data_IF_777141586350
#
_entry.id   IF_777141586350
#
_cell.length_a   1.000
_cell.length_b   1.000
_cell.length_c   1.000
_cell.angle_alpha   90.00
_cell.angle_beta   90.00
_cell.angle_gamma   90.00
#
_symmetry.space_group_name_H-M   'P 1'
#
loop_
_entity.id
_entity.type
_entity.pdbx_description
1 polymer ?
#
# COMPACT_ATOMS: atom_id res chain seq x y z
N UNK A 1 -6.31 27.71 16.08
CA UNK A 1 -7.44 26.74 16.53
C UNK A 1 -6.89 26.35 18.35
N UNK A 2 -7.96 26.30 18.77
CA UNK A 2 -7.73 25.82 20.36
C UNK A 2 -7.80 24.27 20.98
N UNK A 3 -6.82 23.99 21.36
CA UNK A 3 -6.55 22.29 21.60
C UNK A 3 -7.79 21.88 22.71
N UNK A 4 -8.08 22.86 23.56
CA UNK A 4 -9.13 22.55 24.64
C UNK A 4 -10.24 22.50 23.77
N UNK A 5 -10.97 23.30 22.96
CA UNK A 5 -11.86 23.28 21.93
C UNK A 5 -12.11 21.68 21.28
N UNK A 6 -10.85 21.72 21.00
CA UNK A 6 -10.80 19.91 19.64
C UNK A 6 -11.20 18.96 21.03
N UNK A 7 -10.38 19.10 22.44
CA UNK A 7 -10.50 18.05 23.85
C UNK A 7 -12.20 17.62 23.90
N UNK A 8 -12.83 19.31 24.58
CA UNK A 8 -13.99 19.15 24.32
C UNK A 8 -15.17 18.45 23.60
N UNK A 9 -14.80 19.01 21.83
CA UNK A 9 -15.56 18.91 21.14
C UNK A 9 -15.40 17.22 20.72
N UNK A 10 -14.61 16.06 20.72
CA UNK A 10 -13.75 14.96 20.81
C UNK A 10 -14.73 14.36 21.54
N UNK A 11 -14.66 14.52 23.26
CA UNK A 11 -15.75 14.13 24.24
C UNK A 11 -16.92 14.22 24.15
N UNK A 12 -17.17 14.91 23.72
CA UNK A 12 -18.87 15.28 23.63
C UNK A 12 -19.57 14.62 22.67
N UNK A 13 -18.60 14.52 21.48
CA UNK A 13 -19.58 13.62 20.36
C UNK A 13 -18.60 13.25 19.45
N UNK A 14 -17.82 12.49 20.06
CA UNK A 14 -16.83 11.72 19.13
C UNK A 14 -16.27 10.37 20.00
N UNK A 15 -16.93 10.44 21.59
CA UNK A 15 -16.33 9.06 21.91
C UNK A 15 -16.37 7.70 21.81
N UNK A 16 -17.01 7.32 20.36
CA UNK A 16 -17.13 5.98 19.83
C UNK A 16 -15.67 6.06 19.38
N UNK A 17 -15.49 6.80 18.43
CA UNK A 17 -14.10 7.24 17.77
C UNK A 17 -12.77 6.93 18.50
N UNK A 18 -12.73 7.49 19.69
CA UNK A 18 -11.73 7.29 20.98
C UNK A 18 -11.48 5.67 21.28
N UNK A 19 -12.78 5.12 21.17
CA UNK A 19 -12.99 3.47 21.23
C UNK A 19 -12.35 3.15 20.27
N UNK A 20 -12.80 3.65 19.61
CA UNK A 20 -11.78 2.70 17.87
C UNK A 20 -10.48 2.81 17.98
N UNK A 21 -10.00 4.05 18.23
CA UNK A 21 -8.91 4.16 18.45
C UNK A 21 -7.85 3.49 19.41
N UNK A 22 -8.76 3.18 20.82
CA UNK A 22 -8.35 2.42 21.82
C UNK A 22 -7.64 1.23 21.34
N UNK A 23 -9.03 0.56 20.90
CA UNK A 23 -9.45 -0.90 20.39
C UNK A 23 -7.98 -0.96 18.87
N UNK A 24 -8.27 -0.17 18.10
CA UNK A 24 -6.72 -0.70 17.23
C UNK A 24 -5.66 -0.12 17.38
N UNK A 25 -5.49 0.48 17.80
CA UNK A 25 -3.98 1.22 18.32
C UNK A 25 -3.19 0.71 19.62
N UNK A 26 -4.14 1.02 20.84
CA UNK A 26 -3.84 0.22 22.20
C UNK A 26 -3.58 -1.62 22.30
N UNK A 27 -4.64 -2.25 21.62
CA UNK A 27 -5.08 -3.61 21.54
C UNK A 27 -6.15 -3.47 22.69
N UNK A 28 -6.84 -3.05 22.99
CA UNK A 28 -7.56 -3.27 24.35
C UNK A 28 -8.89 -4.42 23.79
N UNK A 29 -9.26 -5.00 24.45
CA UNK A 29 -10.39 -5.65 23.47
C UNK A 29 -11.93 -5.51 24.30
N UNK A 30 -11.68 -4.27 25.05
CA UNK A 30 -12.81 -3.50 25.79
C UNK A 30 -12.16 -2.35 26.21
N UNK A 31 -12.93 -1.47 25.73
CA UNK A 31 -12.55 -0.35 26.55
C UNK A 31 -13.67 0.58 26.95
N UNK A 32 -13.65 1.42 27.89
CA UNK A 32 -14.49 1.62 29.03
C UNK A 32 -14.29 2.99 29.36
N UNK A 33 -15.11 4.42 29.14
CA UNK A 33 -14.54 5.85 29.71
C UNK A 33 -13.49 6.10 28.92
N UNK A 34 -13.37 5.68 27.59
CA UNK A 34 -12.66 6.77 26.95
C UNK A 34 -12.47 8.22 26.88
N UNK A 35 -11.76 9.18 27.16
CA UNK A 35 -11.62 10.32 27.44
C UNK A 35 -10.20 10.64 26.41
N UNK A 36 -10.24 11.76 25.59
CA UNK A 36 -8.82 12.63 25.09
C UNK A 36 -8.77 13.53 25.95
N UNK A 37 -6.91 13.57 26.49
CA UNK A 37 -6.92 14.23 27.90
C UNK A 37 -5.75 15.55 27.34
N UNK A 38 -5.13 15.06 25.94
CA UNK A 38 -4.49 16.13 25.61
C UNK A 38 -4.04 15.90 23.58
N UNK A 39 -3.81 16.95 23.21
CA UNK A 39 -3.99 16.79 21.54
C UNK A 39 -2.80 17.87 21.49
N UNK A 40 -1.57 17.43 20.14
CA UNK A 40 -0.37 18.34 19.96
C UNK A 40 -0.25 18.40 18.41
N UNK A 41 0.41 18.74 17.98
CA UNK A 41 0.83 18.45 16.45
C UNK A 41 1.29 17.23 16.00
N UNK A 42 1.35 16.33 16.43
CA UNK A 42 2.39 14.85 17.10
C UNK A 42 1.05 13.67 16.87
N UNK A 43 -0.39 13.87 17.84
CA UNK A 43 -0.54 13.19 18.46
C UNK A 43 -1.98 13.70 19.17
N UNK A 44 -2.60 12.46 19.76
CA UNK A 44 -3.75 12.36 20.36
C UNK A 44 -3.45 11.16 22.24
N UNK A 45 -3.60 12.35 23.28
CA UNK A 45 -3.70 11.40 24.66
C UNK A 45 -4.79 10.62 25.09
N UNK A 46 -4.77 10.01 24.85
CA UNK A 46 -6.50 9.08 25.54
C UNK A 46 -5.72 8.46 26.74
N UNK A 47 -7.02 8.57 27.76
CA UNK A 47 -7.37 7.65 28.69
C UNK A 47 -8.34 6.87 28.97
N UNK A 48 -8.25 5.53 28.88
CA UNK A 48 -9.46 4.77 28.86
C UNK A 48 -9.22 3.36 30.32
N UNK A 49 -10.55 2.75 30.45
CA UNK A 49 -10.19 2.20 31.47
C UNK A 49 -9.72 2.70 32.68
N UNK A 50 -10.09 3.92 33.34
CA UNK A 50 -9.92 4.51 34.36
C UNK A 50 -8.72 5.22 34.40
N UNK A 51 -7.42 4.62 34.38
CA UNK A 51 -5.72 4.67 33.91
C UNK A 51 -5.18 4.78 32.78
N UNK A 52 -5.41 3.74 32.39
CA UNK A 52 -4.96 3.05 30.71
C UNK A 52 -4.85 4.37 30.07
N UNK A 53 -3.23 4.65 29.28
CA UNK A 53 -3.00 5.65 28.33
C UNK A 53 -2.45 4.72 27.00
N UNK A 54 -3.15 6.01 26.31
CA UNK A 54 -2.82 5.70 25.16
C UNK A 54 -2.09 6.86 24.01
N UNK A 55 -1.18 7.00 24.06
CA UNK A 55 -0.74 7.73 22.74
C UNK A 55 -0.95 7.51 21.50
N UNK A 56 -1.44 8.10 20.45
CA UNK A 56 -1.95 7.91 18.85
C UNK A 56 -0.98 8.70 18.18
N UNK A 57 -0.14 8.51 17.35
CA UNK A 57 0.48 9.69 16.59
C UNK A 57 0.06 9.81 15.74
N UNK A 58 -0.15 11.03 15.31
CA UNK A 58 -0.71 11.16 13.29
C UNK A 58 0.69 10.57 12.55
N UNK A 59 0.13 10.05 11.21
CA UNK A 59 1.44 9.78 10.20
C UNK A 59 2.17 10.97 9.94
N UNK A 60 2.22 11.67 9.74
CA UNK A 60 3.00 13.30 9.52
C UNK A 60 2.40 14.41 10.37
N UNK A 61 3.49 15.00 11.11
CA UNK A 61 3.42 16.18 12.34
C UNK A 61 2.38 17.17 11.24
N UNK A 62 1.41 17.49 11.95
CA UNK A 62 0.05 18.56 11.96
C UNK A 62 0.64 19.97 11.93
N UNK A 63 0.32 20.70 11.58
CA UNK A 63 0.42 22.53 11.69
C UNK A 63 -1.14 22.62 12.20
N UNK A 64 -1.40 24.47 12.50
CA UNK A 64 -2.32 25.05 13.13
C UNK A 64 -3.55 24.85 11.68
N UNK A 65 -3.40 24.35 10.16
CA UNK A 65 -4.38 24.69 9.88
C UNK A 65 -4.38 23.45 9.21
N UNK A 66 -4.17 22.00 9.08
CA UNK A 66 -4.16 20.82 9.10
C UNK A 66 -4.41 19.98 10.37
N UNK A 67 -4.02 20.31 11.66
CA UNK A 67 -4.15 19.40 12.61
C UNK A 67 -5.94 18.77 12.86
N UNK A 68 -6.89 19.65 12.73
CA UNK A 68 -8.53 18.98 12.29
C UNK A 68 -8.67 17.74 11.65
N UNK A 69 -8.02 18.05 9.97
CA UNK A 69 -8.05 17.30 8.81
C UNK A 69 -7.10 15.88 9.64
N UNK A 70 -6.07 15.98 9.99
CA UNK A 70 -5.18 14.79 10.65
C UNK A 70 -6.24 14.44 11.75
N UNK A 71 -6.99 14.65 12.59
CA UNK A 71 -7.49 13.75 13.82
C UNK A 71 -9.02 13.14 12.84
N UNK A 72 -9.25 13.59 12.19
CA UNK A 72 -10.57 12.82 11.10
C UNK A 72 -9.59 11.96 10.75
N UNK A 73 -8.97 11.54 9.96
CA UNK A 73 -7.93 11.11 9.09
C UNK A 73 -7.86 9.62 9.91
N UNK A 74 -7.15 9.96 11.21
CA UNK A 74 -6.95 9.30 12.10
C UNK A 74 -8.02 8.34 13.11
N UNK A 75 -9.29 9.35 13.06
CA UNK A 75 -10.41 8.31 13.49
C UNK A 75 -11.07 7.64 12.20
N UNK A 76 -10.69 8.08 10.88
CA UNK A 76 -11.38 7.30 9.88
C UNK A 76 -11.08 5.90 9.70
N UNK A 77 -9.37 6.05 9.92
CA UNK A 77 -8.39 4.89 9.69
C UNK A 77 -8.82 4.06 10.77
N UNK A 78 -9.29 4.24 12.33
CA UNK A 78 -9.65 3.76 13.49
C UNK A 78 -10.96 2.56 12.73
N UNK A 79 -11.62 3.21 12.24
CA UNK A 79 -12.93 2.21 12.19
C UNK A 79 -13.01 0.93 12.04
N UNK A 80 -13.44 -0.07 12.36
CA UNK A 80 -13.73 -1.12 11.94
C UNK A 80 -13.56 -1.55 10.30
N UNK A 81 -13.11 -2.48 10.03
CA UNK A 81 -12.74 -2.24 8.65
C UNK A 81 -14.07 -2.45 8.00
N UNK A 82 -12.86 -1.02 6.45
CA UNK A 82 -14.08 -1.13 5.45
C UNK A 82 -14.38 -1.80 4.79
N UNK A 83 -15.82 -1.32 3.81
CA UNK A 83 -16.16 -2.19 2.81
C UNK A 83 -15.28 -2.93 1.95
N UNK A 84 -15.00 -4.55 1.80
CA UNK A 84 -13.63 -5.26 1.03
C UNK A 84 -14.05 -4.53 -0.10
N UNK A 85 -15.02 -4.07 -1.11
CA UNK A 85 -15.16 -3.62 -2.68
C UNK A 85 -14.54 -2.19 -2.33
N UNK A 86 -14.37 -1.54 -1.82
CA UNK A 86 -14.29 -0.30 -1.86
C UNK A 86 -12.52 -0.68 -1.49
N UNK A 87 -12.53 -1.56 -0.80
CA UNK A 87 -10.54 -1.37 -0.36
C UNK A 87 -10.05 -2.23 -1.93
N UNK A 88 -11.26 -3.09 -2.69
CA UNK A 88 -10.71 -3.00 -3.62
C UNK A 88 -10.64 -2.00 -4.68
N UNK A 89 -11.39 -1.86 -4.86
CA UNK A 89 -11.59 -0.46 -6.00
C UNK A 89 -10.50 0.36 -5.63
N UNK A 90 -9.86 0.69 -4.57
CA UNK A 90 -9.04 1.53 -4.32
C UNK A 90 -7.44 1.04 -4.75
N UNK A 91 -7.35 -0.31 -4.61
CA UNK A 91 -6.15 -0.92 -4.83
C UNK A 91 -5.90 -0.89 -6.27
N UNK A 92 -6.79 -1.25 -7.05
CA UNK A 92 -7.13 -1.46 -8.47
C UNK A 92 -6.81 -0.10 -8.97
N UNK A 93 -7.11 1.51 -8.26
CA UNK A 93 -6.76 2.49 -8.98
C UNK A 93 -5.39 2.62 -8.47
N UNK A 94 -4.93 2.50 -7.23
CA UNK A 94 -3.84 2.88 -7.38
C UNK A 94 -2.78 2.43 -8.02
N UNK A 95 -2.80 1.09 -8.45
CA UNK A 95 -2.35 0.52 -9.46
C UNK A 95 -2.32 0.78 -10.75
N UNK A 96 -3.32 1.62 -11.65
CA UNK A 96 -3.47 1.89 -12.75
C UNK A 96 -2.45 3.41 -12.75
N UNK A 97 -2.30 4.08 -11.38
CA UNK A 97 -1.28 5.40 -11.19
C UNK A 97 0.27 4.91 -11.97
N UNK A 98 0.43 3.79 -11.94
CA UNK A 98 2.06 3.32 -11.84
C UNK A 98 1.91 3.16 -13.91
N UNK A 99 3.48 3.62 -13.85
CA UNK A 99 3.96 3.30 -15.41
C UNK A 99 5.26 2.35 -14.89
N UNK A 100 5.74 1.85 -14.08
CA UNK A 100 6.62 0.91 -13.76
C UNK A 100 6.63 0.87 -12.14
N UNK A 101 6.65 -0.16 -12.01
CA UNK A 101 6.86 -1.55 -10.98
C UNK A 101 8.28 -1.90 -10.39
N UNK A 102 8.64 -2.20 -9.25
CA UNK A 102 9.47 -3.28 -8.71
C UNK A 102 9.54 -4.32 -8.63
N UNK A 103 10.60 -4.59 -9.02
CA UNK A 103 10.31 -6.74 -8.92
C UNK A 103 11.51 -7.20 -8.08
N UNK A 104 11.44 -8.17 -7.63
CA UNK A 104 12.36 -9.09 -7.05
C UNK A 104 12.41 -10.41 -8.03
N UNK A 105 13.21 -10.58 -8.13
CA UNK A 105 14.05 -11.77 -9.39
C UNK A 105 15.12 -12.86 -8.63
N UNK A 106 14.72 -14.08 -9.27
CA UNK A 106 15.95 -14.91 -8.32
C UNK A 106 16.77 -15.14 -9.86
N UNK A 107 18.09 -15.19 -9.41
CA UNK A 107 19.50 -15.35 -10.57
C UNK A 107 19.77 -16.64 -10.59
N UNK A 108 20.31 -17.00 -11.52
CA UNK A 108 20.34 -18.82 -12.07
C UNK A 108 21.56 -19.14 -10.78
N UNK A 109 22.12 -18.45 -10.30
CA UNK A 109 23.64 -18.30 -9.51
C UNK A 109 22.93 -18.97 -7.54
N UNK A 110 21.52 -18.13 -7.83
CA UNK A 110 20.57 -18.64 -6.37
C UNK A 110 20.78 -16.70 -5.87
N UNK A 111 21.12 -15.68 -5.98
CA UNK A 111 21.65 -14.50 -5.93
C UNK A 111 19.76 -13.62 -6.02
N UNK A 112 19.17 -13.13 -5.35
CA UNK A 112 17.84 -12.25 -5.33
C UNK A 112 18.74 -10.89 -6.18
N UNK A 113 17.73 -10.42 -6.77
CA UNK A 113 17.67 -9.26 -7.78
C UNK A 113 16.97 -8.16 -7.37
N UNK A 114 16.97 -7.18 -7.09
CA UNK A 114 15.87 -6.34 -6.97
C UNK A 114 16.24 -4.77 -7.79
N UNK A 115 15.07 -4.69 -8.65
CA UNK A 115 14.82 -4.01 -9.55
C UNK A 115 13.63 -2.76 -9.86
N UNK A 116 13.83 -2.36 -10.67
CA UNK A 116 12.35 -2.07 -11.54
C UNK A 116 12.26 -2.25 -13.36
N UNK A 117 10.98 -2.28 -13.74
CA UNK A 117 10.68 -2.32 -15.19
C UNK A 117 9.41 -1.25 -15.61
N UNK A 118 9.41 -0.90 -16.59
CA UNK A 118 8.21 -0.49 -17.29
C UNK A 118 7.16 -0.93 -16.80
N UNK A 119 5.95 -0.48 -16.40
CA UNK A 119 4.93 -1.23 -16.53
C UNK A 119 3.51 -0.72 -17.62
N UNK A 120 2.89 -2.01 -18.12
CA UNK A 120 2.03 -1.30 -19.23
C UNK A 120 0.65 -2.15 -18.29
N UNK A 121 -1.07 -1.39 -18.72
CA UNK A 121 -1.55 -2.18 -18.37
C UNK A 121 -2.69 -1.48 -19.02
N UNK A 122 -3.82 -3.25 -19.34
CA UNK A 122 -4.58 -3.19 -20.60
C UNK A 122 -5.56 -4.23 -20.15
N UNK A 123 -6.81 -4.22 -20.97
CA UNK A 123 -8.06 -5.22 -20.62
C UNK A 123 -7.11 -6.75 -20.86
N UNK A 124 -5.57 -6.98 -21.88
CA UNK A 124 -5.30 -8.01 -22.08
C UNK A 124 -4.36 -8.85 -20.75
N UNK A 125 -4.27 -7.57 -20.13
CA UNK A 125 -3.62 -7.85 -18.70
C UNK A 125 -2.06 -7.00 -18.02
N UNK A 126 -1.52 -7.25 -17.15
CA UNK A 126 -0.02 -6.53 -17.08
C UNK A 126 1.00 -7.15 -17.73
N UNK A 127 2.01 -5.95 -18.02
CA UNK A 127 2.97 -6.33 -18.99
C UNK A 127 4.15 -5.68 -18.47
N UNK A 128 5.29 -6.52 -18.36
CA UNK A 128 6.65 -5.62 -18.36
C UNK A 128 7.53 -5.61 -19.69
N UNK A 129 8.13 -4.64 -19.92
CA UNK A 129 9.25 -4.46 -20.75
C UNK A 129 11.08 -4.32 -20.86
N UNK A 130 11.58 -5.17 -21.31
CA UNK A 130 12.44 -5.58 -20.52
C UNK A 130 13.97 -5.75 -21.26
N UNK A 131 15.03 -5.55 -21.35
CA UNK A 131 15.99 -5.55 -22.32
C UNK A 131 16.99 -7.06 -21.67
N UNK A 132 17.47 -7.93 -23.06
CA UNK A 132 18.09 -9.07 -22.44
C UNK A 132 19.59 -8.66 -21.69
N UNK A 133 19.97 -7.28 -21.56
CA UNK A 133 21.52 -6.69 -21.15
C UNK A 133 20.86 -6.52 -19.74
N UNK A 134 19.98 -6.73 -19.21
CA UNK A 134 19.84 -6.31 -17.70
C UNK A 134 19.24 -7.71 -16.75
N UNK A 135 20.40 -7.57 -16.06
CA UNK A 135 19.95 -8.80 -14.79
C UNK A 135 18.63 -9.63 -14.64
N UNK A 136 17.69 -9.06 -14.89
CA UNK A 136 16.48 -9.29 -14.02
C UNK A 136 15.45 -10.12 -15.45
N UNK A 137 16.61 -10.29 -16.55
CA UNK A 137 16.21 -11.15 -17.62
C UNK A 137 16.24 -12.43 -18.22
N UNK A 138 17.70 -12.48 -17.46
CA UNK A 138 17.94 -13.98 -17.25
C UNK A 138 16.90 -14.31 -16.05
N UNK A 139 17.07 -13.75 -14.68
CA UNK A 139 16.27 -14.24 -14.01
C UNK A 139 14.75 -14.70 -14.39
N UNK A 140 14.69 -13.76 -15.08
CA UNK A 140 12.69 -13.97 -15.53
C UNK A 140 12.57 -15.08 -16.20
N UNK A 141 13.77 -15.70 -17.33
CA UNK A 141 14.06 -16.45 -18.44
C UNK A 141 13.90 -18.00 -17.89
N UNK A 142 15.06 -17.50 -16.88
CA UNK A 142 15.32 -19.44 -15.97
C UNK A 142 14.06 -19.58 -14.96
N UNK A 143 13.69 -18.67 -13.95
CA UNK A 143 12.90 -18.34 -13.10
C UNK A 143 11.62 -17.76 -13.49
N UNK A 144 10.82 -18.33 -14.50
CA UNK A 144 9.50 -17.01 -14.98
C UNK A 144 8.45 -17.13 -13.41
N UNK A 145 8.18 -18.22 -12.62
CA UNK A 145 7.00 -18.68 -11.27
C UNK A 145 7.86 -18.21 -10.03
N UNK A 146 9.01 -17.40 -9.87
CA UNK A 146 9.28 -17.31 -9.43
C UNK A 146 9.43 -15.51 -8.90
N UNK A 147 8.64 -14.61 -8.86
CA UNK A 147 8.55 -13.48 -8.51
C UNK A 147 7.96 -13.02 -8.01
N UNK A 148 8.45 -11.64 -7.09
CA UNK A 148 7.60 -10.58 -6.47
C UNK A 148 7.58 -9.32 -7.34
N UNK A 149 6.05 -8.46 -7.80
CA UNK A 149 5.96 -7.40 -8.09
C UNK A 149 5.25 -6.65 -6.87
N UNK A 150 6.09 -5.68 -6.80
CA UNK A 150 5.73 -4.27 -6.11
C UNK A 150 5.23 -2.96 -6.58
N UNK A 151 4.16 -2.71 -6.67
CA UNK A 151 3.86 -0.93 -6.36
C UNK A 151 3.97 -0.60 -5.67
N UNK A 152 4.53 0.99 -5.59
CA UNK A 152 5.41 1.41 -4.12
C UNK A 152 4.91 2.72 -4.64
N UNK A 153 3.85 3.26 -3.82
CA UNK A 153 3.83 4.77 -3.76
C UNK A 153 5.64 5.62 -3.73
N UNK A 154 5.55 6.65 -4.72
CA UNK A 154 6.06 7.81 -4.77
C UNK A 154 6.59 8.03 -3.19
N UNK A 155 7.80 8.55 -2.67
CA UNK A 155 8.16 8.76 -1.48
C UNK A 155 7.75 9.91 -0.91
N UNK A 156 7.52 11.03 -1.93
CA UNK A 156 7.18 12.75 -1.49
C UNK A 156 5.70 12.46 -1.87
N UNK A 157 5.08 11.58 -2.07
CA UNK A 157 3.78 11.79 -2.17
C UNK A 157 2.95 10.94 -0.58
N UNK A 158 3.97 9.84 -0.43
CA UNK A 158 3.55 9.05 0.78
C UNK A 158 4.00 10.22 2.11
N UNK A 159 2.26 9.77 3.10
CA UNK A 159 2.43 10.34 4.42
C UNK A 159 3.27 10.36 5.13
N UNK A 160 4.21 9.37 5.22
CA UNK A 160 5.86 8.99 6.07
C UNK A 160 6.30 7.73 5.36
N UNK A 161 7.65 7.99 5.37
CA UNK A 161 8.68 6.70 5.13
C UNK A 161 8.12 5.82 5.30
N UNK A 162 7.75 5.53 7.03
CA UNK A 162 7.36 4.06 7.44
C UNK A 162 6.11 3.70 6.70
N UNK A 163 4.95 4.73 6.30
CA UNK A 163 3.81 4.14 5.39
C UNK A 163 3.63 4.63 4.06
N UNK A 164 4.52 3.59 3.18
CA UNK A 164 4.13 4.07 1.76
C UNK A 164 3.33 3.08 1.64
N UNK A 165 1.89 3.68 0.46
CA UNK A 165 1.08 2.72 0.75
C UNK A 165 1.89 1.31 -1.08
N UNK A 166 1.57 0.43 -1.14
CA UNK A 166 1.62 -0.24 -0.98
C UNK A 166 1.27 -1.97 -1.81
N UNK A 167 0.85 -2.33 -3.38
CA UNK A 167 0.08 -3.58 -3.48
C UNK A 167 1.65 -4.64 -4.24
N UNK A 168 1.37 -5.98 -3.58
CA UNK A 168 2.69 -6.75 -3.82
C UNK A 168 1.60 -7.86 -4.65
N UNK A 169 2.64 -8.74 -5.38
CA UNK A 169 1.98 -9.92 -6.20
C UNK A 169 2.99 -11.12 -6.24
N UNK A 170 2.91 -12.37 -5.77
CA UNK A 170 3.53 -13.01 -6.98
C UNK A 170 3.03 -13.41 -8.16
N UNK A 171 4.09 -13.35 -9.53
CA UNK A 171 3.75 -13.38 -10.23
C UNK A 171 4.25 -14.85 -11.75
N UNK A 172 4.15 -14.77 -12.53
CA UNK A 172 4.50 -16.06 -13.30
C UNK A 172 4.54 -14.95 -14.62
N UNK A 173 5.95 -15.42 -15.08
CA UNK A 173 6.19 -14.70 -16.65
C UNK A 173 5.19 -15.53 -17.85
N UNK A 174 5.52 -14.92 -18.36
CA UNK A 174 5.17 -15.30 -20.14
C UNK A 174 5.54 -14.48 -20.77
N UNK A 175 6.55 -14.95 -21.96
CA UNK A 175 7.67 -13.95 -23.07
C UNK A 175 6.08 -14.10 -24.12
N UNK A 176 5.75 -12.63 -24.38
CA UNK A 176 5.23 -12.34 -25.40
C UNK A 176 5.94 -12.43 -27.22
N UNK A 177 5.31 -13.09 -28.48
CA UNK A 177 5.87 -12.69 -28.88
C UNK A 177 6.05 -11.50 -29.83
N UNK A 178 6.51 -11.40 -31.13
CA UNK A 178 6.57 -9.88 -31.54
C UNK A 178 5.64 -10.52 -32.63
N UNK A 179 4.20 -10.43 -32.18
CA UNK A 179 2.93 -10.52 -33.18
C UNK A 179 1.99 -9.31 -33.18
N UNK A 180 1.06 -9.58 -33.32
CA UNK A 180 -0.12 -8.66 -33.97
C UNK A 180 -0.45 -7.87 -32.36
N UNK A 181 -0.22 -8.81 -31.34
CA UNK A 181 -0.68 -8.57 -29.80
C UNK A 181 0.28 -7.90 -29.19
N UNK A 182 1.67 -7.78 -29.33
CA UNK A 182 2.56 -7.37 -29.42
C UNK A 182 2.56 -5.53 -29.67
N UNK A 183 2.08 -5.63 -30.98
CA UNK A 183 2.20 -3.94 -31.20
C UNK A 183 0.94 -3.13 -30.73
N UNK A 184 -0.07 -4.02 -30.41
CA UNK A 184 -1.54 -4.05 -30.04
C UNK A 184 -1.22 -3.09 -28.62
N UNK A 185 -0.40 -3.86 -27.24
CA UNK A 185 -0.02 -3.72 -26.23
C UNK A 185 0.78 -2.24 -26.38
N UNK A 186 1.64 -2.57 -27.25
CA UNK A 186 3.12 -1.30 -27.26
C UNK A 186 2.37 -0.31 -27.61
N UNK A 187 1.56 -0.13 -28.40
CA UNK A 187 0.88 1.13 -28.88
C UNK A 187 -0.03 1.79 -27.63
N UNK A 188 -0.61 1.15 -26.76
CA UNK A 188 -0.80 1.07 -25.34
C UNK A 188 0.02 2.54 -24.53
N UNK A 189 0.96 1.88 -24.39
CA UNK A 189 2.57 1.93 -23.80
C UNK A 189 2.56 3.34 -24.76
N UNK A 190 2.69 3.52 -25.71
CA UNK A 190 3.81 4.73 -26.77
C UNK A 190 2.51 5.70 -26.18
N UNK A 191 1.01 5.71 -25.76
CA UNK A 191 0.40 6.33 -26.01
C UNK A 191 -0.05 7.68 -24.50
N UNK A 192 1.04 6.70 -23.44
CA UNK A 192 0.93 7.37 -22.12
C UNK A 192 2.61 7.40 -21.80
N UNK A 193 3.59 7.15 -22.73
CA UNK A 193 4.87 7.18 -22.40
C UNK A 193 5.81 8.67 -22.91
N UNK A 194 6.77 8.61 -22.28
CA UNK A 194 7.56 9.89 -23.34
C UNK A 194 8.10 9.46 -24.77
N UNK A 195 8.83 10.33 -25.29
CA UNK A 195 9.38 9.51 -26.72
C UNK A 195 10.50 8.92 -27.03
N UNK A 196 10.87 8.17 -25.44
CA UNK A 196 11.96 7.52 -25.53
C UNK A 196 11.55 5.92 -25.62
N UNK A 197 10.37 5.71 -25.38
CA UNK A 197 9.60 4.78 -25.33
C UNK A 197 9.76 4.26 -26.98
N UNK A 198 9.42 4.79 -27.87
CA UNK A 198 9.50 4.58 -29.02
C UNK A 198 10.76 4.05 -29.92
N UNK A 199 11.59 4.53 -28.84
CA UNK A 199 13.13 4.19 -29.61
C UNK A 199 13.66 2.90 -29.16
N UNK A 200 12.87 2.16 -28.05
CA UNK A 200 13.54 0.62 -27.61
C UNK A 200 12.63 0.24 -27.95
N UNK A 201 11.27 0.33 -28.99
CA UNK A 201 9.95 -0.84 -29.37
C UNK A 201 10.53 -1.57 -30.50
N UNK A 202 11.93 -0.62 -31.33
CA UNK A 202 12.32 -1.57 -32.65
C UNK A 202 13.65 -2.53 -31.86
N UNK A 203 13.74 -2.40 -30.87
CA UNK A 203 14.96 -3.17 -30.61
C UNK A 203 14.78 -4.47 -29.55
N UNK A 204 15.29 -5.37 -30.73
CA UNK A 204 14.69 -6.77 -30.60
C UNK A 204 15.81 -7.63 -29.60
N UNK A 205 16.82 -7.23 -28.58
CA UNK A 205 17.24 -7.73 -26.95
C UNK A 205 15.54 -7.02 -26.41
N UNK A 206 14.75 -6.34 -26.86
CA UNK A 206 13.58 -6.30 -25.47
C UNK A 206 12.47 -6.81 -25.96
N UNK A 207 11.58 -7.54 -24.70
CA UNK A 207 11.09 -8.34 -24.75
C UNK A 207 9.94 -7.79 -23.84
N UNK A 208 8.68 -8.10 -24.31
CA UNK A 208 6.95 -8.34 -23.74
C UNK A 208 6.90 -9.25 -22.92
N UNK A 209 6.73 -9.25 -21.62
CA UNK A 209 6.55 -10.19 -20.85
C UNK A 209 5.19 -9.97 -19.94
N UNK A 210 4.10 -10.61 -20.45
CA UNK A 210 3.09 -11.58 -19.61
C UNK A 210 3.15 -11.42 -17.93
N UNK A 211 2.74 -10.76 -16.75
CA UNK A 211 2.63 -11.09 -15.32
C UNK A 211 1.16 -11.13 -15.24
N UNK A 212 1.50 -12.56 -15.08
CA UNK A 212 0.03 -13.35 -14.37
C UNK A 212 0.34 -13.10 -12.83
N UNK A 213 -0.75 -12.48 -11.85
CA UNK A 213 -0.65 -12.15 -10.53
C UNK A 213 -1.22 -13.31 -9.94
N UNK A 214 -1.09 -13.78 -8.65
CA UNK A 214 -1.51 -15.18 -8.46
C UNK A 214 -1.80 -14.37 -6.30
N UNK A 215 -1.00 -14.52 -5.39
CA UNK A 215 -1.18 -14.49 -4.40
C UNK A 215 -0.87 -12.76 -3.91
N UNK A 216 -1.37 -11.72 -3.18
CA UNK A 216 -0.95 -10.89 -3.18
C UNK A 216 -1.20 -9.78 -1.81
N UNK A 217 -0.73 -8.51 -1.42
CA UNK A 217 -0.81 -8.24 -0.14
C UNK A 217 -0.83 -6.50 -0.57
N UNK A 218 -1.73 -5.85 -0.09
CA UNK A 218 -1.99 -4.46 -0.10
C UNK A 218 -2.40 -3.94 1.15
N UNK A 219 -1.21 -2.90 1.27
CA UNK A 219 -1.23 -2.04 2.94
C UNK A 219 -1.21 -0.63 2.25
N UNK A 220 -2.70 -0.23 2.76
CA UNK A 220 -2.94 1.45 2.74
C UNK A 220 -2.80 2.13 3.70
N UNK A 221 -2.47 1.58 4.98
CA UNK A 221 -2.65 2.27 6.17
C UNK A 221 -2.07 1.67 7.53
N UNK A 222 -2.14 1.98 8.71
CA UNK A 222 -1.62 1.31 9.76
C UNK A 222 -2.61 0.51 10.43
N UNK A 223 -2.12 -0.74 10.47
CA UNK A 223 -3.45 -2.26 10.71
C UNK A 223 -4.06 -2.46 9.71
N UNK A 224 -3.81 -1.69 8.41
CA UNK A 224 -5.01 -1.55 7.11
C UNK A 224 -4.16 -2.59 6.09
N UNK A 225 -4.08 -3.47 6.26
CA UNK A 225 -3.05 -5.18 5.24
C UNK A 225 -4.33 -6.02 5.19
N UNK A 226 -4.15 -6.16 3.91
CA UNK A 226 -5.10 -7.07 3.24
C UNK A 226 -4.52 -8.08 2.00
N UNK A 227 -4.48 -9.56 2.33
CA UNK A 227 -4.27 -10.49 1.33
C UNK A 227 -5.41 -10.47 0.73
N UNK A 228 -4.33 -10.83 -0.95
CA UNK A 228 -5.52 -10.83 -2.60
C UNK A 228 -4.84 -11.92 -2.58
N UNK A 229 -5.86 -12.90 -3.15
CA UNK A 229 -6.27 -14.32 -3.91
C UNK A 229 -7.43 -14.25 -4.99
N UNK A 230 -7.34 -15.01 -5.76
CA UNK A 230 -8.42 -14.87 -6.79
C UNK A 230 -9.47 -13.70 -7.12
N UNK A 231 -8.58 -12.65 -6.81
CA UNK A 231 -9.11 -11.35 -7.01
C UNK A 231 -10.10 -10.56 -6.04
N UNK A 232 -10.30 -11.49 -4.51
CA UNK A 232 -10.51 -11.46 -3.36
C UNK A 232 -9.85 -10.88 -2.06
N UNK A 233 -10.08 -10.05 -1.64
CA UNK A 233 -9.64 -9.55 -0.52
C UNK A 233 -9.91 -10.10 0.93
N UNK A 234 -8.86 -10.26 1.72
CA UNK A 234 -9.30 -10.22 3.32
C UNK A 234 -8.21 -9.85 4.47
N UNK A 235 -8.82 -9.12 5.15
CA UNK A 235 -8.25 -8.50 6.41
C UNK A 235 -7.53 -8.69 6.53
N UNK A 236 -6.15 -9.03 7.27
CA UNK A 236 -5.42 -9.37 8.27
C UNK A 236 -5.81 -8.58 9.48
N UNK A 237 -6.22 -9.64 10.31
CA UNK A 237 -5.62 -8.94 11.60
C UNK A 237 -7.44 -8.89 12.14
N UNK A 238 -8.49 -9.34 11.27
CA UNK A 238 -9.96 -9.57 11.45
C UNK A 238 -9.94 -10.21 12.65
N UNK A 239 -10.80 -9.60 13.82
CA UNK A 239 -10.73 -10.41 15.56
C UNK A 239 -9.75 -10.67 16.21
N UNK A 240 -8.35 -9.90 15.53
CA UNK A 240 -6.69 -10.27 16.56
C UNK A 240 -6.30 -9.35 17.28
N UNK A 241 -7.15 -8.10 17.01
CA UNK A 241 -6.09 -6.86 17.26
C UNK A 241 -4.87 -6.16 16.70
N UNK A 242 -4.13 -5.32 17.67
CA UNK A 242 -3.18 -4.86 17.20
C UNK A 242 -2.14 -6.38 17.24
N UNK A 243 -0.84 -6.44 16.10
CA UNK A 243 -0.34 -7.59 16.04
C UNK A 243 1.14 -7.25 17.17
N UNK A 244 1.60 -5.81 17.42
CA UNK A 244 2.73 -5.17 17.12
C UNK A 244 2.62 -5.78 18.87
N UNK A 245 3.66 -5.51 19.54
CA UNK A 245 3.94 -5.98 21.49
C UNK A 245 4.65 -4.45 21.80
N UNK A 246 3.99 -4.01 22.64
CA UNK A 246 4.54 -2.49 23.17
C UNK A 246 5.68 -2.54 24.48
N UNK A 247 6.46 -1.91 24.42
CA UNK A 247 7.53 -3.17 25.78
C UNK A 247 6.84 -2.07 27.32
N UNK A 248 5.98 -1.46 27.50
CA UNK A 248 5.64 -1.03 28.52
C UNK A 248 3.81 -0.42 28.33
N UNK A 249 2.65 -0.87 29.36
CA UNK A 249 1.55 -0.25 29.70
C UNK A 249 2.12 0.90 30.78
N UNK A 250 2.40 2.12 30.29
CA UNK A 250 2.56 3.00 31.31
C UNK A 250 1.01 3.94 31.59
#
# INVERSE_FOLDING_TARGET
MNFENIITHMNDHHGSNLVDLCVKFGGAKEVKNAKLVSVDFEGLDIVYNDNEKLRVEFVKKADENSLKDAIIELCKDAKPSANLDSVKQEMLEFMREFNSVCLATLSPSGSVVCSYAPLIQCEEGNFIYISEVSEHFANIKEHPNNIEVMFLEDESKAASVILRKRVRFKAVAKFMPRDESFDRIYDIFEKRADKAVKMIRNMLDFHLIKLEFEEGRFVKGFGQAYNVKNGELAHIGAGAGNPHQFPHKH
#
